data_IF_941428040697
#
_entry.id   IF_941428040697
#
_cell.length_a   1.000
_cell.length_b   1.000
_cell.length_c   1.000
_cell.angle_alpha   90.00
_cell.angle_beta   90.00
_cell.angle_gamma   90.00
#
_symmetry.space_group_name_H-M   'P 1'
#
loop_
_entity.id
_entity.type
_entity.pdbx_description
1 polymer ?
#
# COMPACT_ATOMS: atom_id res chain seq x y z
N UNK A 1 9.07 -38.68 6.49
CA UNK A 1 10.59 -39.30 6.05
C UNK A 1 9.68 -39.45 4.30
N UNK A 2 10.79 -39.12 3.42
CA UNK A 2 10.74 -39.54 2.30
C UNK A 2 11.47 -40.58 1.57
N UNK A 3 10.00 -41.58 1.08
CA UNK A 3 10.39 -42.66 0.67
C UNK A 3 11.54 -43.45 -0.27
N UNK A 4 11.67 -42.68 -1.24
CA UNK A 4 13.08 -42.57 -2.15
C UNK A 4 14.45 -42.53 -1.07
N UNK A 5 14.10 -41.35 -0.08
CA UNK A 5 15.51 -41.23 0.94
C UNK A 5 15.77 -42.18 1.80
N UNK A 6 14.53 -42.92 2.21
CA UNK A 6 14.67 -44.23 2.80
C UNK A 6 15.30 -45.57 1.92
N UNK A 7 14.74 -45.84 0.60
CA UNK A 7 15.41 -46.47 -0.31
C UNK A 7 16.69 -46.51 -0.23
N UNK A 8 17.41 -44.69 -0.54
CA UNK A 8 18.63 -44.46 -0.55
C UNK A 8 19.65 -44.85 0.30
N UNK A 9 19.00 -44.89 1.82
CA UNK A 9 19.92 -45.07 3.09
C UNK A 9 19.83 -46.43 2.75
N UNK A 10 19.12 -47.50 2.90
CA UNK A 10 18.96 -49.04 3.39
C UNK A 10 19.25 -49.75 1.65
N UNK A 11 19.43 -48.99 0.95
CA UNK A 11 19.57 -50.49 -0.22
C UNK A 11 20.53 -50.72 -0.06
N UNK A 12 21.83 -50.60 0.16
CA UNK A 12 22.64 -51.54 0.09
C UNK A 12 22.73 -52.61 1.13
N UNK A 13 22.00 -52.65 1.95
CA UNK A 13 21.71 -53.93 3.12
C UNK A 13 20.38 -54.93 2.46
N UNK A 14 19.42 -54.33 1.91
CA UNK A 14 18.09 -54.91 1.70
C UNK A 14 17.94 -54.86 -0.15
N UNK A 15 18.74 -54.25 -0.86
CA UNK A 15 18.61 -53.85 -2.00
C UNK A 15 16.87 -53.09 -2.23
N UNK A 16 17.14 -52.48 -3.84
CA UNK A 16 16.53 -51.78 -3.95
C UNK A 16 15.07 -52.44 -4.63
N UNK A 17 14.76 -53.59 -5.19
CA UNK A 17 13.97 -54.44 -5.57
C UNK A 17 12.71 -54.84 -4.12
N UNK A 18 13.16 -55.25 -3.30
CA UNK A 18 12.44 -55.62 -2.01
C UNK A 18 11.69 -54.86 -1.75
N UNK A 19 12.61 -53.12 -1.20
CA UNK A 19 12.74 -52.16 -0.78
C UNK A 19 11.96 -50.93 -1.34
N UNK A 20 11.50 -51.05 -3.03
CA UNK A 20 10.38 -50.42 -3.32
C UNK A 20 9.29 -51.02 -3.39
N UNK A 21 9.31 -52.57 -3.06
CA UNK A 21 7.99 -53.56 -3.09
C UNK A 21 7.41 -52.84 -2.21
N UNK A 22 8.12 -53.50 -1.09
CA UNK A 22 8.00 -52.88 0.41
C UNK A 22 6.81 -51.44 0.49
N UNK A 23 7.39 -50.51 -0.32
CA UNK A 23 7.02 -49.23 0.25
C UNK A 23 5.92 -48.73 -1.03
N UNK A 24 5.90 -49.75 -2.04
CA UNK A 24 4.73 -49.71 -3.09
C UNK A 24 5.50 -48.43 -3.94
N UNK A 25 6.63 -48.25 -4.11
CA UNK A 25 6.72 -47.34 -5.21
C UNK A 25 7.45 -48.11 -6.72
N UNK A 26 7.31 -47.33 -7.86
CA UNK A 26 8.74 -48.21 -8.78
C UNK A 26 9.29 -47.77 -8.68
N UNK A 27 10.81 -48.94 -9.56
CA UNK A 27 12.39 -48.79 -9.39
C UNK A 27 12.24 -47.59 -10.11
N UNK A 28 11.58 -47.83 -11.14
CA UNK A 28 11.76 -46.45 -12.20
C UNK A 28 11.83 -45.54 -11.25
N UNK A 29 10.69 -44.88 -10.78
CA UNK A 29 11.23 -43.71 -10.00
C UNK A 29 12.32 -43.27 -8.68
N UNK A 30 12.54 -44.45 -8.28
CA UNK A 30 13.59 -44.45 -7.50
C UNK A 30 14.38 -44.14 -8.22
N UNK A 31 15.10 -44.88 -9.07
CA UNK A 31 15.90 -44.53 -10.21
C UNK A 31 15.99 -42.94 -10.66
N UNK A 32 15.15 -42.41 -11.47
CA UNK A 32 14.88 -40.87 -11.72
C UNK A 32 15.14 -40.29 -10.77
N UNK A 33 14.33 -40.31 -9.79
CA UNK A 33 15.01 -39.57 -8.38
C UNK A 33 16.17 -39.50 -7.82
N UNK A 34 16.92 -40.79 -7.56
CA UNK A 34 18.28 -40.87 -7.68
C UNK A 34 18.95 -39.47 -8.82
N UNK A 35 18.96 -40.14 -10.07
CA UNK A 35 19.29 -39.42 -11.12
C UNK A 35 19.34 -38.12 -10.93
N UNK A 36 18.01 -37.47 -10.60
CA UNK A 36 17.81 -35.79 -10.73
C UNK A 36 18.02 -34.98 -8.98
N UNK A 37 19.00 -35.92 -8.02
CA UNK A 37 19.30 -35.82 -7.40
C UNK A 37 20.13 -34.27 -7.65
N UNK A 38 21.28 -33.98 -8.10
CA UNK A 38 21.81 -32.71 -8.18
C UNK A 38 20.65 -31.18 -8.65
N UNK A 39 20.12 -31.98 -9.37
CA UNK A 39 19.12 -30.92 -9.98
C UNK A 39 17.92 -30.64 -9.05
N UNK A 40 17.87 -31.40 -8.25
CA UNK A 40 16.74 -30.84 -6.55
C UNK A 40 17.72 -30.44 -5.78
N UNK A 41 18.76 -30.83 -5.85
CA UNK A 41 19.93 -29.43 -4.76
C UNK A 41 19.93 -28.84 -5.33
N UNK A 42 20.14 -28.57 -6.19
CA UNK A 42 20.19 -27.26 -7.16
C UNK A 42 19.13 -26.42 -7.35
N UNK A 43 17.67 -26.95 -7.16
CA UNK A 43 16.75 -25.78 -7.28
C UNK A 43 16.31 -25.54 -5.59
N UNK A 44 16.82 -26.39 -4.62
CA UNK A 44 16.41 -25.88 -3.09
C UNK A 44 17.90 -25.06 -3.01
N UNK A 45 18.73 -24.95 -3.35
CA UNK A 45 19.54 -23.71 -3.50
C UNK A 45 19.29 -22.55 -4.20
N UNK A 46 18.23 -22.62 -4.83
CA UNK A 46 17.72 -21.82 -5.65
C UNK A 46 16.78 -20.66 -5.00
N UNK A 47 16.24 -21.59 -4.12
CA UNK A 47 14.60 -21.52 -3.71
C UNK A 47 15.23 -21.06 -2.17
N UNK A 48 16.45 -21.25 -1.62
CA UNK A 48 17.01 -20.86 -0.54
C UNK A 48 17.33 -19.42 -0.36
N UNK A 49 18.25 -19.15 -1.52
CA UNK A 49 18.83 -17.84 -1.82
C UNK A 49 17.55 -16.63 -2.07
N UNK A 50 16.65 -17.42 -2.88
CA UNK A 50 15.26 -16.55 -2.95
C UNK A 50 14.50 -16.12 -1.96
N UNK A 51 14.47 -17.11 -0.83
CA UNK A 51 14.17 -16.92 0.27
C UNK A 51 14.93 -15.96 1.30
N UNK A 52 16.09 -15.63 1.15
CA UNK A 52 16.53 -14.61 1.88
C UNK A 52 16.62 -13.44 1.08
N UNK A 53 16.50 -13.13 -0.34
CA UNK A 53 15.94 -11.93 -1.10
C UNK A 53 14.56 -11.58 -0.28
N UNK A 54 13.87 -12.60 -0.51
CA UNK A 54 12.30 -12.31 0.24
C UNK A 54 12.31 -11.40 1.78
N UNK A 55 13.32 -12.40 2.51
CA UNK A 55 12.86 -11.90 3.66
C UNK A 55 13.32 -10.73 3.90
N UNK A 56 14.66 -10.24 3.53
CA UNK A 56 15.20 -9.07 3.37
C UNK A 56 14.17 -7.71 2.82
N UNK A 57 13.75 -8.06 1.46
CA UNK A 57 12.16 -7.21 1.56
C UNK A 57 11.22 -6.83 1.92
N UNK A 58 10.97 -7.94 2.82
CA UNK A 58 9.63 -7.74 3.73
C UNK A 58 10.41 -7.27 4.89
N UNK A 59 11.66 -7.37 5.66
CA UNK A 59 11.93 -6.58 6.74
C UNK A 59 11.79 -5.14 6.42
N UNK A 60 12.71 -4.52 5.17
CA UNK A 60 12.41 -3.64 4.60
C UNK A 60 10.95 -3.14 4.31
N UNK A 61 10.15 -3.57 4.27
CA UNK A 61 8.89 -3.51 3.94
C UNK A 61 8.52 -3.58 5.85
N UNK A 62 8.85 -3.56 7.12
CA UNK A 62 7.97 -3.77 7.87
C UNK A 62 7.57 -4.58 7.90
N UNK A 63 7.41 -5.97 7.04
CA UNK A 63 6.61 -7.34 7.33
C UNK A 63 5.55 -6.91 6.59
N UNK A 64 5.11 -5.74 5.84
CA UNK A 64 3.61 -5.33 5.51
C UNK A 64 3.63 -5.75 3.80
N UNK A 65 4.48 -6.09 3.09
CA UNK A 65 4.58 -6.59 1.78
C UNK A 65 4.04 -7.92 1.37
N UNK A 66 3.27 -8.48 1.03
CA UNK A 66 2.67 -9.68 -0.01
C UNK A 66 3.44 -10.28 -1.02
N UNK A 67 3.44 -10.97 -1.02
CA UNK A 67 3.79 -11.54 -2.37
C UNK A 67 4.12 -10.79 -4.13
N UNK A 68 2.88 -9.88 -4.19
CA UNK A 68 2.98 -9.28 -5.04
C UNK A 68 4.01 -8.04 -5.40
N UNK A 69 3.81 -7.48 -4.10
CA UNK A 69 4.62 -6.18 -3.37
C UNK A 69 6.23 -6.62 -3.73
N UNK A 70 6.31 -8.17 -3.09
CA UNK A 70 7.55 -8.51 -2.81
C UNK A 70 7.94 -8.88 -4.56
N UNK A 71 7.33 -9.46 -5.48
CA UNK A 71 7.99 -9.76 -6.62
C UNK A 71 7.93 -8.38 -7.35
N UNK A 72 7.88 -7.24 -6.95
CA UNK A 72 7.36 -5.58 -8.16
C UNK A 72 8.90 -5.51 -7.55
N UNK A 73 9.27 -5.54 -6.55
CA UNK A 73 10.40 -5.07 -5.82
C UNK A 73 11.44 -5.74 -6.35
N UNK A 74 11.71 -7.37 -5.98
CA UNK A 74 12.59 -7.73 -6.64
C UNK A 74 13.15 -7.97 -7.91
N UNK A 75 11.91 -7.52 -9.01
CA UNK A 75 12.16 -7.77 -10.51
C UNK A 75 13.10 -6.27 -10.71
N UNK A 76 12.80 -5.06 -9.91
CA UNK A 76 13.45 -4.02 -10.04
C UNK A 76 14.66 -3.98 -9.90
N UNK A 77 15.00 -4.93 -8.63
CA UNK A 77 16.56 -4.91 -7.89
C UNK A 77 17.27 -5.54 -8.60
N UNK A 78 16.66 -6.95 -8.96
CA UNK A 78 17.63 -7.66 -9.77
C UNK A 78 17.53 -7.96 -11.32
N UNK A 79 16.90 -7.33 -12.01
CA UNK A 79 16.29 -7.34 -12.80
C UNK A 79 15.91 -8.76 -13.78
N UNK A 80 15.57 -9.29 -12.59
CA UNK A 80 15.14 -10.64 -13.33
C UNK A 80 14.11 -10.98 -13.52
N UNK A 81 13.23 -11.79 -14.66
CA UNK A 81 11.69 -12.11 -14.13
C UNK A 81 10.97 -13.17 -13.63
N UNK A 82 10.99 -12.76 -12.67
CA UNK A 82 10.95 -13.29 -11.53
C UNK A 82 9.07 -13.76 -11.52
N UNK A 83 8.57 -15.21 -10.65
CA UNK A 83 7.60 -15.41 -11.32
C UNK A 83 6.37 -15.27 -9.77
N UNK A 84 5.78 -14.62 -9.74
CA UNK A 84 5.00 -13.91 -8.33
C UNK A 84 4.65 -15.51 -7.83
N UNK A 85 3.95 -16.74 -8.10
CA UNK A 85 3.45 -17.74 -7.88
C UNK A 85 4.75 -18.53 -7.09
N UNK A 86 5.73 -18.51 -7.66
CA UNK A 86 7.72 -18.90 -7.00
C UNK A 86 7.30 -18.41 -5.63
N UNK A 87 7.98 -16.84 -5.97
CA UNK A 87 8.04 -16.08 -4.46
C UNK A 87 6.37 -16.34 -3.92
N UNK A 88 5.44 -16.40 -3.99
CA UNK A 88 3.97 -16.79 -3.00
C UNK A 88 4.37 -18.37 -2.81
N UNK A 89 5.04 -19.06 -3.38
CA UNK A 89 5.56 -20.50 -2.76
C UNK A 89 6.06 -20.72 -1.88
N UNK A 90 7.22 -19.61 -1.96
CA UNK A 90 8.40 -19.44 -1.01
C UNK A 90 8.00 -19.03 -0.15
N UNK A 91 7.36 -17.96 0.26
CA UNK A 91 6.66 -16.85 1.30
C UNK A 91 6.00 -17.76 2.27
N UNK A 92 4.84 -19.19 1.44
CA UNK A 92 4.35 -19.86 2.46
C UNK A 92 5.30 -21.17 3.08
N UNK A 93 5.98 -21.18 2.39
CA UNK A 93 6.75 -22.32 2.57
C UNK A 93 8.19 -21.73 3.80
N UNK A 94 8.29 -20.83 4.29
CA UNK A 94 8.92 -20.19 5.25
C UNK A 94 8.21 -19.37 6.25
N UNK A 95 6.86 -19.52 6.12
CA UNK A 95 6.20 -18.58 7.12
C UNK A 95 5.90 -17.36 6.66
N UNK A 96 6.09 -16.45 5.58
CA UNK A 96 6.74 -15.41 5.23
C UNK A 96 4.90 -14.68 5.19
N UNK A 97 4.60 -13.77 5.75
CA UNK A 97 3.04 -13.31 5.41
C UNK A 97 2.85 -11.70 5.07
N UNK A 98 2.64 -11.14 4.58
CA UNK A 98 2.52 -9.42 4.50
C UNK A 98 0.67 -9.28 5.14
N UNK A 99 0.90 -8.05 5.36
CA UNK A 99 -0.67 -7.53 5.84
C UNK A 99 -1.69 -7.65 5.39
N UNK A 100 -2.78 -8.68 5.52
CA UNK A 100 -4.06 -7.95 4.83
C UNK A 100 -4.98 -7.87 5.31
N UNK A 101 -6.03 -6.74 4.13
CA UNK A 101 -6.87 -5.74 4.63
C UNK A 101 -8.08 -6.72 5.16
N UNK A 102 -8.71 -6.44 6.27
CA UNK A 102 -10.41 -6.77 7.48
C UNK A 102 -11.13 -5.94 6.34
N UNK A 103 -12.16 -6.76 6.51
CA UNK A 103 -13.36 -5.82 5.69
C UNK A 103 -14.13 -4.84 7.21
N UNK A 104 -14.50 -3.78 6.81
CA UNK A 104 -15.36 -2.99 7.07
C UNK A 104 -16.07 -2.84 8.01
N UNK A 105 -16.47 -1.95 9.41
CA UNK A 105 -17.79 -1.35 9.58
C UNK A 105 -17.90 0.47 9.44
N UNK A 106 -19.10 1.20 9.15
CA UNK A 106 -19.16 1.93 8.58
C UNK A 106 -19.31 2.84 10.00
N UNK A 107 -18.93 4.28 10.05
CA UNK A 107 -18.78 5.20 11.21
C UNK A 107 -19.31 7.04 10.95
N UNK A 108 -19.62 7.30 10.01
CA UNK A 108 -19.75 8.51 9.34
C UNK A 108 -21.18 9.04 9.93
N UNK A 109 -21.35 10.28 10.58
CA UNK A 109 -22.87 11.14 10.29
C UNK A 109 -22.84 12.11 9.45
N UNK A 110 -23.66 12.71 9.21
CA UNK A 110 -23.27 14.22 8.22
C UNK A 110 -24.01 14.99 8.72
N UNK A 111 -23.10 16.14 8.87
CA UNK A 111 -24.20 17.67 9.53
C UNK A 111 -25.24 18.19 7.93
N UNK A 112 -26.78 18.59 8.70
CA UNK A 112 -27.39 18.56 7.44
C UNK A 112 -27.39 20.16 7.51
N UNK A 113 -26.61 21.04 8.03
CA UNK A 113 -26.94 22.81 8.13
C UNK A 113 -25.82 23.31 7.58
N UNK A 114 -25.00 22.77 7.16
CA UNK A 114 -23.25 23.45 6.40
C UNK A 114 -23.82 23.67 4.89
N UNK A 115 -23.35 25.07 4.54
CA UNK A 115 -23.04 25.58 3.48
C UNK A 115 -22.31 24.44 2.40
N UNK A 116 -23.03 24.14 1.40
CA UNK A 116 -22.56 22.95 0.43
C UNK A 116 -21.76 23.68 -0.64
N UNK A 117 -20.26 23.06 -0.87
CA UNK A 117 -20.08 23.16 -1.81
C UNK A 117 -20.57 22.19 -3.51
N UNK A 118 -20.26 22.46 -4.66
CA UNK A 118 -20.79 21.36 -5.65
C UNK A 118 -20.02 19.92 -5.45
N UNK A 119 -20.67 19.43 -5.94
CA UNK A 119 -20.42 18.20 -6.16
C UNK A 119 -19.32 18.35 -7.71
N UNK A 120 -18.33 18.90 -7.79
CA UNK A 120 -17.29 18.91 -9.18
C UNK A 120 -16.93 17.37 -9.61
N UNK A 121 -16.73 16.67 -9.17
CA UNK A 121 -16.42 15.53 -9.53
C UNK A 121 -17.37 13.90 -9.81
N UNK A 122 -18.50 14.55 -9.54
CA UNK A 122 -19.67 13.86 -9.98
C UNK A 122 -19.47 11.91 -9.72
N UNK A 123 -18.96 11.59 -9.05
CA UNK A 123 -18.04 10.35 -8.61
C UNK A 123 -17.30 9.53 -9.84
N UNK A 124 -16.82 10.93 -10.40
CA UNK A 124 -15.58 10.52 -10.74
C UNK A 124 -14.26 10.56 -10.38
N UNK A 125 -13.86 9.59 -9.47
CA UNK A 125 -12.71 8.95 -8.51
C UNK A 125 -11.36 8.89 -9.18
N UNK A 126 -11.56 9.13 -10.72
CA UNK A 126 -10.65 9.24 -11.47
C UNK A 126 -9.68 10.63 -12.07
N UNK A 127 -8.55 10.66 -12.64
CA UNK A 127 -7.59 11.57 -13.03
C UNK A 127 -6.87 11.59 -13.91
N UNK A 128 -6.60 12.14 -15.15
CA UNK A 128 -5.87 11.74 -16.13
C UNK A 128 -3.97 12.35 -15.93
N UNK A 129 -3.83 13.18 -15.39
CA UNK A 129 -2.93 14.31 -14.87
C UNK A 129 -2.88 14.23 -12.99
N UNK A 130 -1.70 13.90 -12.90
CA UNK A 130 -0.86 14.64 -11.71
C UNK A 130 -1.54 16.28 -11.68
N UNK A 131 -1.49 16.29 -9.87
CA UNK A 131 -1.85 18.02 -9.67
C UNK A 131 -3.14 18.72 -10.11
N UNK A 132 -4.81 17.77 -10.55
CA UNK A 132 -5.74 18.16 -11.11
C UNK A 132 -7.35 17.76 -9.94
N UNK A 133 -6.67 16.76 -9.24
CA UNK A 133 -8.26 16.23 -8.35
C UNK A 133 -7.46 16.01 -7.01
N UNK A 134 -7.74 16.43 -6.01
CA UNK A 134 -7.31 16.17 -5.01
C UNK A 134 -8.54 15.39 -4.08
N UNK A 135 -8.71 14.68 -2.90
CA UNK A 135 -8.96 14.39 -1.73
C UNK A 135 -8.38 15.12 -0.74
N UNK A 136 -9.48 15.44 0.06
CA UNK A 136 -9.22 15.32 1.58
C UNK A 136 -10.05 14.64 2.91
N UNK A 137 -8.89 14.31 4.20
CA UNK A 137 -9.68 13.57 4.52
C UNK A 137 -9.10 13.90 5.95
N UNK A 138 -9.90 14.00 7.40
CA UNK A 138 -9.51 13.51 8.57
C UNK A 138 -9.75 12.34 9.16
N UNK A 139 -8.68 11.47 9.52
CA UNK A 139 -8.32 10.49 10.30
C UNK A 139 -7.88 10.72 11.74
N UNK A 140 -8.55 10.13 12.57
CA UNK A 140 -8.26 10.02 14.00
C UNK A 140 -6.99 8.68 14.48
N UNK A 141 -6.27 9.27 15.40
CA UNK A 141 -5.06 8.42 15.93
C UNK A 141 -5.36 7.44 17.32
N UNK A 142 -5.58 7.08 17.69
CA UNK A 142 -5.84 6.40 19.36
C UNK A 142 -4.86 6.39 19.80
N UNK A 143 -4.54 7.36 20.71
CA UNK A 143 -3.68 7.19 21.99
C UNK A 143 -4.13 6.54 23.34
N UNK A 144 -3.21 5.92 23.89
CA UNK A 144 -3.36 5.24 25.34
C UNK A 144 -3.86 6.06 26.26
N UNK A 145 -4.87 5.88 27.49
CA UNK A 145 -5.62 6.22 28.12
C UNK A 145 -6.96 7.36 27.12
N UNK A 146 -6.88 6.80 25.84
CA UNK A 146 -8.45 7.00 25.70
C UNK A 146 -8.19 8.80 24.72
N UNK A 147 -7.46 8.83 24.91
CA UNK A 147 -6.66 10.36 24.19
C UNK A 147 -6.79 10.17 22.68
N UNK A 148 -6.76 11.38 21.47
CA UNK A 148 -6.68 11.08 20.34
C UNK A 148 -5.71 12.45 19.77
N UNK A 149 -5.57 11.36 18.71
CA UNK A 149 -4.70 12.76 17.92
C UNK A 149 -5.36 12.48 15.91
N UNK A 150 -4.99 13.55 15.44
CA UNK A 150 -6.09 13.95 14.35
C UNK A 150 -5.08 14.17 13.32
N UNK A 151 -5.24 13.12 12.13
CA UNK A 151 -3.84 13.28 10.91
C UNK A 151 -5.18 13.65 9.43
N UNK A 152 -5.33 14.88 8.91
CA UNK A 152 -5.85 15.45 7.87
C UNK A 152 -4.61 14.91 6.92
N UNK A 153 -5.49 15.10 5.36
CA UNK A 153 -4.79 14.00 4.43
C UNK A 153 -5.16 15.16 2.74
N UNK A 154 -4.22 15.23 1.95
CA UNK A 154 -4.44 16.00 1.24
C UNK A 154 -4.06 14.71 -0.17
N UNK A 155 -4.44 14.13 -1.06
CA UNK A 155 -4.04 12.99 -1.84
C UNK A 155 -4.78 13.12 -3.17
N UNK A 156 -3.57 13.22 -4.21
CA UNK A 156 -3.76 12.97 -5.47
C UNK A 156 -4.23 11.90 -5.97
N UNK A 157 -5.37 12.30 -6.57
CA UNK A 157 -6.52 10.96 -7.23
C UNK A 157 -5.51 10.36 -8.53
N UNK A 158 -4.71 10.91 -9.45
CA UNK A 158 -4.30 10.30 -10.51
C UNK A 158 -3.04 9.12 -9.91
N UNK A 159 -1.64 10.13 -9.16
CA UNK A 159 -1.14 9.49 -8.51
C UNK A 159 -0.84 9.02 -7.46
N UNK A 160 -1.98 9.30 -6.69
CA UNK A 160 -2.15 8.38 -5.17
C UNK A 160 -0.98 9.49 -3.94
N UNK A 161 -0.19 10.26 -4.78
CA UNK A 161 0.56 11.17 -3.74
C UNK A 161 0.03 11.77 -2.63
N UNK A 162 0.40 11.66 -1.56
CA UNK A 162 0.36 12.61 -0.41
C UNK A 162 0.90 13.74 -0.47
N UNK A 163 0.25 14.57 -0.81
CA UNK A 163 0.43 16.31 -1.31
C UNK A 163 0.90 16.96 -0.08
N UNK A 164 0.03 16.97 0.72
CA UNK A 164 -0.17 17.69 1.83
C UNK A 164 -0.75 16.69 3.26
N UNK A 165 -0.25 17.16 4.40
CA UNK A 165 -0.98 16.27 5.70
C UNK A 165 -0.30 17.28 6.92
N UNK A 166 -1.45 17.22 7.91
CA UNK A 166 -0.96 17.45 9.34
C UNK A 166 -1.45 16.95 10.56
N UNK A 167 -0.86 17.10 11.50
CA UNK A 167 -1.24 15.94 12.61
C UNK A 167 -1.44 17.75 13.76
N UNK A 168 -2.61 17.63 14.73
CA UNK A 168 -2.67 18.09 15.87
C UNK A 168 -3.92 17.10 17.35
N UNK A 169 -3.68 17.49 18.46
CA UNK A 169 -4.08 16.95 19.52
C UNK A 169 -5.61 17.15 19.32
N UNK A 170 -6.14 18.11 18.23
CA UNK A 170 -7.70 18.43 17.69
C UNK A 170 -8.03 18.50 16.88
N UNK A 171 -8.88 18.68 16.45
CA UNK A 171 -10.11 18.15 15.05
C UNK A 171 -10.45 19.73 14.72
N UNK A 172 -9.55 20.34 15.22
CA UNK A 172 -10.53 22.22 14.87
C UNK A 172 -9.69 22.68 13.04
N UNK A 173 -10.37 23.83 12.20
CA UNK A 173 -9.93 23.86 11.22
C UNK A 173 -8.61 24.03 10.31
N UNK A 174 -7.85 24.67 11.65
CA UNK A 174 -6.40 25.17 11.47
C UNK A 174 -5.66 23.19 10.61
N UNK A 175 -6.18 22.37 11.48
CA UNK A 175 -5.88 21.24 10.95
C UNK A 175 -6.10 21.31 9.44
N UNK A 176 -6.86 21.00 9.11
CA UNK A 176 -7.41 21.46 7.57
C UNK A 176 -6.79 22.03 6.64
N UNK A 177 -6.29 23.33 6.93
CA UNK A 177 -5.72 23.96 6.16
C UNK A 177 -4.22 24.06 6.35
N UNK A 178 -3.65 23.44 7.88
CA UNK A 178 -2.23 23.00 7.52
C UNK A 178 -1.94 22.29 6.50
N UNK A 179 -3.18 21.41 6.46
CA UNK A 179 -2.58 20.15 5.53
C UNK A 179 -2.60 20.64 4.06
N UNK A 180 -3.69 21.89 3.68
CA UNK A 180 -3.47 22.36 2.38
C UNK A 180 -2.34 22.81 2.23
N UNK A 181 -1.95 23.88 2.99
CA UNK A 181 -0.90 24.50 2.72
C UNK A 181 0.51 24.07 2.78
N UNK A 182 0.38 22.66 3.12
CA UNK A 182 1.61 22.18 3.38
C UNK A 182 1.70 21.04 1.64
N UNK A 183 0.30 20.86 0.88
CA UNK A 183 -0.01 20.75 -0.22
C UNK A 183 0.63 21.79 -1.33
N UNK A 184 -0.20 22.92 -1.33
CA UNK A 184 0.52 24.24 -1.84
C UNK A 184 2.20 23.85 -2.01
N UNK A 185 3.25 24.03 -0.50
CA UNK A 185 4.26 23.86 -0.49
C UNK A 185 5.07 23.17 -1.12
N UNK A 186 4.30 21.70 -1.33
CA UNK A 186 5.17 20.69 -1.55
C UNK A 186 4.44 20.45 -3.46
N UNK A 187 3.78 21.17 -4.14
CA UNK A 187 3.59 20.93 -5.32
C UNK A 187 3.63 22.18 -6.13
N UNK A 188 4.28 23.65 -5.36
CA UNK A 188 4.38 24.82 -5.80
C UNK A 188 3.42 25.86 -6.13
N UNK A 189 2.17 25.07 -6.42
CA UNK A 189 1.09 25.39 -7.12
C UNK A 189 -0.07 24.11 -6.72
N UNK A 190 -1.53 24.86 -6.70
CA UNK A 190 -2.63 23.73 -6.84
C UNK A 190 -3.85 24.36 -7.82
N UNK A 191 -2.77 25.25 -8.13
CA UNK A 191 -4.23 26.55 -8.91
C UNK A 191 -4.91 25.72 -9.87
N UNK A 192 -6.31 25.94 -9.89
CA UNK A 192 -7.35 25.08 -10.97
C UNK A 192 -7.21 23.84 -10.46
N UNK A 193 -7.23 23.15 -9.53
CA UNK A 193 -7.20 21.44 -9.28
C UNK A 193 -8.67 21.52 -8.13
N UNK A 194 -8.74 20.42 -7.96
CA UNK A 194 -10.56 19.91 -7.67
C UNK A 194 -9.88 19.67 -6.07
N UNK A 195 -10.22 20.30 -4.73
CA UNK A 195 -10.42 19.59 -3.63
C UNK A 195 -11.57 18.62 -3.12
N UNK A 196 -11.73 17.84 -2.94
CA UNK A 196 -13.11 16.99 -2.73
C UNK A 196 -12.95 16.45 -1.53
N UNK A 197 -13.49 16.72 -0.88
CA UNK A 197 -14.21 16.65 0.94
C UNK A 197 -15.20 16.17 1.33
N UNK A 198 -15.59 15.11 2.17
CA UNK A 198 -16.69 14.86 3.32
C UNK A 198 -17.46 16.64 3.58
N UNK A 199 -18.60 16.31 4.17
CA UNK A 199 -19.22 17.71 4.74
C UNK A 199 -19.10 18.09 5.88
N UNK A 200 -17.73 17.42 6.76
CA UNK A 200 -16.91 17.65 8.11
C UNK A 200 -17.07 19.26 8.39
N UNK A 201 -17.57 19.41 9.59
CA UNK A 201 -17.23 20.88 9.91
C UNK A 201 -15.82 21.73 10.02
N UNK A 202 -15.20 21.07 9.89
CA UNK A 202 -13.94 21.95 9.27
C UNK A 202 -13.55 21.81 7.65
N UNK A 203 -14.20 20.97 6.82
CA UNK A 203 -13.87 21.67 5.55
C UNK A 203 -15.12 22.81 4.86
N UNK A 204 -16.19 22.54 5.99
CA UNK A 204 -17.62 23.68 5.41
C UNK A 204 -17.26 24.99 6.08
N UNK A 205 -16.04 25.01 7.06
CA UNK A 205 -15.78 26.22 7.66
C UNK A 205 -15.60 27.48 6.58
N UNK A 206 -15.32 28.91 7.02
CA UNK A 206 -15.38 30.08 6.53
C UNK A 206 -14.02 29.74 5.90
N UNK A 207 -12.97 29.49 6.99
CA UNK A 207 -11.54 30.02 7.27
C UNK A 207 -10.51 28.55 6.12
N UNK A 208 -11.59 27.50 5.92
CA UNK A 208 -11.14 26.32 4.91
C UNK A 208 -11.24 26.91 3.62
N UNK A 209 -12.45 27.51 3.46
CA UNK A 209 -12.97 28.20 1.94
C UNK A 209 -12.09 29.35 1.53
N UNK A 210 -11.83 30.23 2.35
CA UNK A 210 -10.69 31.26 1.84
C UNK A 210 -9.71 30.48 1.86
N UNK A 211 -8.78 29.73 2.63
CA UNK A 211 -7.49 29.09 2.22
C UNK A 211 -7.42 28.40 0.90
N UNK A 212 -8.78 27.43 0.46
CA UNK A 212 -8.84 27.48 -0.95
C UNK A 212 -9.17 28.21 -1.98
N UNK A 213 -9.29 29.13 -1.70
CA UNK A 213 -9.57 30.57 -2.43
C UNK A 213 -8.36 31.08 -2.83
N UNK A 214 -7.79 31.02 -1.70
CA UNK A 214 -6.17 31.80 -1.50
C UNK A 214 -5.13 30.82 -2.18
N UNK A 215 -5.27 29.32 -2.69
CA UNK A 215 -4.72 28.85 -3.31
C UNK A 215 -4.89 28.86 -4.88
N UNK A 216 -5.83 29.20 -5.09
CA UNK A 216 -6.53 28.74 -6.29
C UNK A 216 -7.42 27.62 -6.27
N UNK A 217 -7.80 27.03 -5.33
CA UNK A 217 -8.03 25.14 -5.36
C UNK A 217 -9.55 25.41 -5.79
N UNK A 218 -10.42 24.71 -6.30
CA UNK A 218 -12.03 24.80 -6.72
C UNK A 218 -12.55 23.91 -5.68
N UNK A 219 -13.25 23.80 -4.45
CA UNK A 219 -13.97 23.06 -3.52
C UNK A 219 -14.87 22.39 -4.24
N UNK A 220 -15.07 21.05 -3.74
CA UNK A 220 -15.86 20.02 -4.48
C UNK A 220 -16.60 18.99 -2.86
N UNK A 221 -17.50 18.79 -2.82
CA UNK A 221 -18.19 17.94 -1.74
C UNK A 221 -18.88 17.19 -2.17
N UNK A 222 -19.10 15.81 -1.55
CA UNK A 222 -19.37 14.61 -1.80
C UNK A 222 -21.00 15.19 -2.35
N UNK A 223 -21.72 14.52 -2.04
CA UNK A 223 -23.69 14.04 -2.56
C UNK A 223 -23.72 13.70 -0.64
N UNK A 224 -25.12 14.19 -0.63
CA UNK A 224 -25.03 14.06 1.39
C UNK A 224 -25.54 12.52 1.29
N UNK A 225 -25.24 11.91 2.09
CA UNK A 225 -25.54 10.19 2.45
C UNK A 225 -24.70 9.25 1.29
N UNK A 226 -23.84 9.63 0.69
CA UNK A 226 -22.65 8.98 -0.10
C UNK A 226 -21.27 8.64 0.29
N UNK A 227 -21.52 7.25 1.02
CA UNK A 227 -20.23 6.94 1.52
C UNK A 227 -19.13 6.49 0.43
N UNK A 228 -19.67 6.28 -0.91
CA UNK A 228 -18.61 5.72 -1.75
C UNK A 228 -18.10 6.68 -2.30
N UNK A 229 -18.10 8.49 -1.89
CA UNK A 229 -17.14 9.42 -2.48
C UNK A 229 -15.67 9.97 -2.09
N UNK A 230 -15.70 8.72 -0.55
CA UNK A 230 -14.09 9.01 -0.10
C UNK A 230 -13.37 7.63 -0.24
N UNK A 231 -13.87 6.89 -0.80
CA UNK A 231 -13.13 5.39 -0.94
C UNK A 231 -11.83 5.49 -0.90
N UNK A 232 -11.26 6.14 -1.61
CA UNK A 232 -9.73 6.60 -1.64
C UNK A 232 -8.65 7.15 -0.21
N UNK A 233 -9.49 7.88 0.72
CA UNK A 233 -9.08 8.44 1.40
C UNK A 233 -9.34 7.85 2.62
N UNK A 234 -10.08 6.70 2.66
CA UNK A 234 -10.67 6.32 3.31
C UNK A 234 -9.75 4.61 3.84
N UNK A 235 -9.21 4.23 2.21
CA UNK A 235 -8.41 3.32 2.10
C UNK A 235 -7.37 3.37 2.58
N UNK A 236 -6.74 4.60 2.16
CA UNK A 236 -5.27 5.36 2.49
C UNK A 236 -5.20 5.21 4.01
N UNK A 237 -6.89 6.06 4.97
CA UNK A 237 -6.39 5.98 6.45
C UNK A 237 -6.51 4.50 6.68
N UNK A 238 -7.26 3.55 6.38
CA UNK A 238 -7.23 1.90 6.65
C UNK A 238 -5.96 1.36 6.63
N UNK A 239 -4.96 1.35 5.61
CA UNK A 239 -3.88 1.13 5.32
C UNK A 239 -3.11 1.67 6.12
N UNK A 240 -2.84 2.73 6.36
CA UNK A 240 -1.91 3.70 7.23
C UNK A 240 -2.04 2.90 8.79
N UNK A 241 -3.22 3.17 9.49
CA UNK A 241 -3.48 2.67 11.25
C UNK A 241 -3.12 0.96 10.80
N UNK A 242 -3.72 0.20 9.83
CA UNK A 242 -2.94 -0.86 9.79
C UNK A 242 -1.26 -1.50 9.99
N UNK A 243 -0.72 -0.89 8.99
CA UNK A 243 0.43 -0.90 8.97
C UNK A 243 1.57 -0.20 9.48
N UNK A 244 0.58 1.00 10.31
CA UNK A 244 1.55 1.74 11.59
C UNK A 244 1.55 0.57 12.75
N UNK A 245 0.26 0.78 13.36
CA UNK A 245 0.03 0.00 14.34
C UNK A 245 0.15 -1.31 14.40
N UNK A 246 0.55 -2.33 13.23
CA UNK A 246 0.44 -3.86 13.46
C UNK A 246 -0.11 -4.76 14.42
N UNK A 247 -1.46 -4.43 14.70
CA UNK A 247 -2.24 -5.15 15.82
C UNK A 247 -2.52 -4.34 17.14
N UNK A 248 -1.46 -3.69 17.45
CA UNK A 248 -1.83 -2.46 18.35
C UNK A 248 -3.29 -1.94 18.15
N UNK A 249 -3.59 -1.49 19.42
CA UNK A 249 -5.30 -0.94 18.83
C UNK A 249 -4.72 0.34 19.15
N UNK A 250 -3.50 1.17 19.65
CA UNK A 250 -3.32 2.71 20.03
C UNK A 250 -1.34 3.17 19.96
N UNK A 251 -1.35 3.93 19.74
CA UNK A 251 -0.44 4.36 20.10
C UNK A 251 0.06 4.96 21.52
N UNK A 252 1.11 4.75 21.98
CA UNK A 252 1.87 4.57 23.89
C UNK A 252 1.24 6.48 24.14
N UNK A 253 1.41 7.30 22.96
CA UNK A 253 1.45 8.76 23.28
C UNK A 253 1.62 9.59 21.94
N UNK A 254 1.06 11.13 21.80
CA UNK A 254 1.41 11.50 20.66
C UNK A 254 2.82 11.80 19.78
N UNK A 255 3.89 11.71 20.72
CA UNK A 255 4.97 11.76 20.19
C UNK A 255 5.67 10.51 19.06
N UNK A 256 5.22 9.24 19.53
CA UNK A 256 5.04 8.03 19.27
C UNK A 256 4.19 7.94 17.71
N UNK A 257 3.12 8.24 18.03
CA UNK A 257 1.86 8.46 16.84
C UNK A 257 2.59 9.29 15.49
N UNK A 258 2.96 10.54 16.18
CA UNK A 258 3.39 11.59 15.02
C UNK A 258 4.95 10.98 14.30
N UNK A 259 5.86 10.46 15.35
CA UNK A 259 7.07 9.85 14.58
C UNK A 259 6.75 8.39 13.46
N UNK A 260 5.27 8.11 13.81
CA UNK A 260 5.19 6.38 12.83
C UNK A 260 4.78 6.95 11.97
N UNK A 261 3.95 8.18 12.09
CA UNK A 261 2.86 9.05 10.84
C UNK A 261 4.35 9.19 10.32
N UNK A 262 5.18 10.30 10.20
CA UNK A 262 6.01 10.43 9.72
C UNK A 262 6.98 9.86 9.06
N UNK A 263 7.57 8.73 9.38
CA UNK A 263 8.25 7.31 8.86
C UNK A 263 7.27 6.58 7.88
N UNK A 264 5.96 6.85 8.23
CA UNK A 264 5.10 5.64 7.41
C UNK A 264 4.94 6.71 6.01
N UNK A 265 4.11 7.77 6.16
CA UNK A 265 3.58 9.29 5.37
C UNK A 265 5.41 9.25 4.28
N UNK A 266 6.43 9.34 4.36
CA UNK A 266 7.60 9.30 3.86
C UNK A 266 7.56 8.28 3.04
N UNK A 267 7.66 7.08 3.75
CA UNK A 267 7.75 6.06 2.71
C UNK A 267 6.49 5.64 2.07
N UNK A 268 5.50 5.89 2.44
CA UNK A 268 3.95 5.65 1.59
C UNK A 268 4.27 6.33 0.23
N UNK A 269 5.24 7.56 0.47
CA UNK A 269 5.33 8.65 -1.34
C UNK A 269 6.72 8.28 -1.66
N UNK A 270 7.72 7.65 -1.09
CA UNK A 270 8.96 7.98 -1.78
C UNK A 270 9.16 6.01 -2.42
N UNK A 271 9.10 5.02 -1.38
CA UNK A 271 9.16 3.58 -1.54
C UNK A 271 7.60 2.56 -2.11
N UNK A 272 6.54 3.03 -1.01
CA UNK A 272 5.63 1.76 -1.07
C UNK A 272 4.98 1.85 -2.59
N UNK A 273 4.88 0.62 -2.82
CA UNK A 273 4.37 0.63 -3.88
C UNK A 273 2.52 -0.01 -4.26
N UNK A 274 2.40 0.62 -5.11
CA UNK A 274 0.81 0.53 -5.24
C UNK A 274 0.53 -0.14 -6.64
N UNK A 275 -0.73 -1.39 -6.04
CA UNK A 275 -1.17 -1.86 -7.39
C UNK A 275 -1.89 -0.66 -8.51
N UNK A 276 -2.45 0.03 -7.99
CA UNK A 276 -3.37 1.43 -9.18
C UNK A 276 -2.24 1.71 -9.55
N UNK A 277 -0.57 1.61 -9.33
CA UNK A 277 0.19 2.82 -10.13
C UNK A 277 1.34 1.54 -10.90
N UNK A 278 0.90 0.29 -11.44
CA UNK A 278 1.93 -0.53 -11.50
C UNK A 278 2.69 -1.06 -10.75
N UNK A 279 2.91 -1.18 -9.84
CA UNK A 279 3.57 -1.30 -8.52
C UNK A 279 4.57 -0.68 -8.36
N UNK A 280 4.46 0.94 -8.95
CA UNK A 280 5.25 2.01 -8.38
C UNK A 280 4.97 2.79 -7.45
N UNK A 281 5.97 3.92 -6.76
CA UNK A 281 5.65 4.48 -5.52
C UNK A 281 4.70 5.76 -6.05
N UNK A 282 4.17 6.54 -5.09
CA UNK A 282 3.52 7.95 -5.97
C UNK A 282 4.70 8.46 -6.90
N UNK A 283 5.66 8.77 -6.24
CA UNK A 283 6.83 9.70 -6.43
C UNK A 283 7.40 8.88 -7.95
N UNK A 284 7.29 7.74 -8.12
CA UNK A 284 8.26 7.20 -8.95
C UNK A 284 7.01 7.42 -9.93
N UNK A 285 6.02 6.75 -9.89
CA UNK A 285 4.83 6.98 -10.80
C UNK A 285 4.96 8.82 -11.57
N UNK A 286 4.79 9.48 -10.44
CA UNK A 286 4.42 10.96 -10.94
C UNK A 286 5.97 11.21 -12.13
N UNK A 287 7.33 10.65 -11.36
CA UNK A 287 8.22 10.92 -12.36
C UNK A 287 8.52 10.57 -13.56
N UNK A 288 7.97 9.24 -13.58
CA UNK A 288 7.62 8.91 -15.18
C UNK A 288 6.63 9.46 -16.08
N UNK A 289 5.46 9.88 -15.22
CA UNK A 289 4.46 10.69 -15.65
C UNK A 289 4.54 11.77 -16.44
N UNK A 290 6.12 12.27 -16.51
CA UNK A 290 6.37 13.89 -16.60
C UNK A 290 7.12 13.62 -17.47
N UNK A 291 8.13 12.43 -17.88
CA UNK A 291 9.56 11.95 -18.43
C UNK A 291 8.95 11.52 -19.55
N UNK A 292 7.36 11.15 -20.01
CA UNK A 292 7.09 10.33 -21.38
C UNK A 292 6.93 11.56 -22.07
N UNK A 293 7.40 12.09 -22.72
CA UNK A 293 6.52 12.94 -23.77
C UNK A 293 5.38 12.94 -24.21
N UNK A 294 4.51 14.02 -23.55
CA UNK A 294 3.40 13.79 -24.61
C UNK A 294 3.46 14.24 -25.84
N UNK A 295 3.60 13.18 -27.10
CA UNK A 295 3.30 13.53 -28.41
C UNK A 295 1.81 13.99 -28.71
N UNK A 296 1.91 15.19 -28.72
CA UNK A 296 0.53 15.88 -28.77
C UNK A 296 0.73 15.02 -30.44
N UNK A 297 -0.45 14.58 -30.75
CA UNK A 297 -0.81 14.38 -31.85
C UNK A 297 -1.33 15.35 -32.57
N UNK A 298 -0.44 16.04 -33.36
CA UNK A 298 -1.03 16.99 -34.58
C UNK A 298 -2.07 16.10 -35.28
N UNK A 299 -3.31 16.53 -35.25
CA UNK A 299 -4.17 16.37 -35.79
C UNK A 299 -3.91 17.43 -37.17
N UNK A 300 -3.63 16.49 -38.04
CA UNK A 300 -3.53 17.40 -40.14
C UNK A 300 -5.33 17.68 -40.06
#
# INVERSE_FOLDING_TARGET
MNRFQFVADLHRRYGVKRLCSILGISRSSFYYWRRTAADRAARQAADARLAALIRAVHQDSDGTYGAPRITAELRETSGEALNHKRVARIMRAFGIEGVRLRRRHRTTVADPAAAKAPDLIGRDFTATAPNTKYVGDITYLPLDGGKLCYLATVIDLASRRLAGWAIADHMRTDLVTDALAEAVRTRGSLAESIMHTDHGAQYTSRAFAEACRSAGVRRSMSAVGSSADNALAESFNATFKRETLQGRKSWPNQREARLDAFRWLNRYNTRRRHSHLGQRSPIAFENAFYRTPTTLARAA
#
